data_IF_429113816401
#
_entry.id   IF_429113816401
#
_cell.length_a   1.000
_cell.length_b   1.000
_cell.length_c   1.000
_cell.angle_alpha   90.00
_cell.angle_beta   90.00
_cell.angle_gamma   90.00
#
_symmetry.space_group_name_H-M   'P 1'
#
loop_
_entity.id
_entity.type
_entity.pdbx_description
1 polymer ?
#
# COMPACT_ATOMS: atom_id res chain seq x y z
N UNK A 1 18.05 15.48 -29.98
CA UNK A 1 18.66 15.49 -28.81
C UNK A 1 18.28 16.54 -27.48
N UNK A 2 17.42 15.95 -26.70
CA UNK A 2 17.39 16.36 -25.60
C UNK A 2 18.00 17.15 -24.49
N UNK A 3 18.15 18.34 -24.85
CA UNK A 3 18.70 19.62 -24.19
C UNK A 3 18.91 18.85 -22.83
N UNK A 4 20.19 18.96 -22.44
CA UNK A 4 21.02 18.59 -20.43
C UNK A 4 19.94 19.65 -20.25
N UNK A 5 18.94 19.23 -19.05
CA UNK A 5 18.70 19.59 -18.58
C UNK A 5 19.18 20.22 -16.95
N UNK A 6 19.21 21.61 -16.60
CA UNK A 6 19.94 21.93 -15.36
C UNK A 6 19.18 21.61 -14.52
N UNK A 7 20.48 21.30 -13.41
CA UNK A 7 19.89 20.97 -11.50
C UNK A 7 18.80 21.42 -11.43
N UNK A 8 18.92 23.21 -11.95
CA UNK A 8 17.47 24.04 -11.80
C UNK A 8 16.11 23.77 -12.05
N UNK A 9 15.99 23.28 -13.33
CA UNK A 9 15.13 22.84 -14.50
C UNK A 9 14.72 21.87 -13.84
N UNK A 10 15.50 20.49 -13.09
CA UNK A 10 15.54 19.44 -12.75
C UNK A 10 14.59 19.71 -11.42
N UNK A 11 14.83 20.18 -10.80
CA UNK A 11 14.27 21.12 -9.75
C UNK A 11 13.31 21.20 -9.29
N UNK A 12 13.20 22.21 -10.15
CA UNK A 12 11.27 22.92 -10.86
C UNK A 12 10.54 21.52 -11.08
N UNK A 13 11.14 20.76 -12.11
CA UNK A 13 10.34 19.69 -12.60
C UNK A 13 9.58 18.64 -11.39
N UNK A 14 10.65 18.72 -10.74
CA UNK A 14 10.42 17.92 -9.11
C UNK A 14 9.45 18.42 -8.28
N UNK A 15 9.60 19.63 -8.12
CA UNK A 15 8.65 20.41 -6.48
C UNK A 15 7.27 19.97 -7.42
N UNK A 16 6.93 20.30 -8.72
CA UNK A 16 5.99 20.23 -9.39
C UNK A 16 5.39 19.11 -9.66
N UNK A 17 6.23 17.87 -9.29
CA UNK A 17 5.96 16.72 -9.68
C UNK A 17 5.61 16.34 -8.47
N UNK A 18 5.79 16.88 -6.81
CA UNK A 18 5.85 16.12 -5.78
C UNK A 18 4.39 17.30 -5.35
N UNK A 19 4.31 18.51 -5.69
CA UNK A 19 3.19 19.02 -5.35
C UNK A 19 1.67 18.67 -5.74
N UNK A 20 1.53 18.06 -7.19
CA UNK A 20 0.73 17.14 -7.48
C UNK A 20 0.00 15.84 -7.14
N UNK A 21 0.79 15.40 -6.20
CA UNK A 21 0.82 14.06 -5.28
C UNK A 21 1.55 14.25 -4.76
N UNK A 22 1.36 13.53 -3.47
CA UNK A 22 2.74 12.63 -2.33
C UNK A 22 3.19 11.47 -3.27
N UNK A 23 4.65 11.69 -2.99
CA UNK A 23 5.91 11.00 -3.47
C UNK A 23 7.49 10.74 -2.01
N UNK A 24 7.25 9.53 -1.99
CA UNK A 24 8.31 9.11 -1.63
C UNK A 24 9.92 9.45 -2.29
N UNK A 25 10.80 9.39 -1.57
CA UNK A 25 11.92 9.98 -2.37
C UNK A 25 12.33 8.65 -3.30
N UNK A 26 12.08 7.24 -3.00
CA UNK A 26 12.30 6.16 -4.31
C UNK A 26 11.72 6.55 -5.59
N UNK A 27 10.39 6.96 -5.12
CA UNK A 27 9.74 7.57 -6.58
C UNK A 27 10.22 9.10 -7.11
N UNK A 28 10.75 9.69 -6.47
CA UNK A 28 11.02 11.08 -7.00
C UNK A 28 12.99 10.93 -7.48
N UNK A 29 13.86 9.99 -6.80
CA UNK A 29 14.88 9.61 -7.46
C UNK A 29 14.58 8.74 -9.17
N UNK A 30 13.73 7.46 -9.09
CA UNK A 30 13.59 6.90 -10.08
C UNK A 30 13.31 7.82 -10.87
N UNK A 31 12.52 8.83 -11.03
CA UNK A 31 11.55 9.91 -11.72
C UNK A 31 13.13 11.09 -12.34
N UNK A 32 13.75 11.48 -11.40
CA UNK A 32 14.90 12.07 -11.69
C UNK A 32 16.22 11.54 -12.47
N UNK A 33 16.14 10.00 -12.32
CA UNK A 33 16.80 9.50 -13.06
C UNK A 33 16.57 9.02 -14.73
N UNK A 34 15.06 8.76 -14.30
CA UNK A 34 14.50 9.10 -15.91
C UNK A 34 14.54 10.33 -16.65
N UNK A 35 14.61 11.53 -16.17
CA UNK A 35 15.02 13.10 -16.76
C UNK A 35 16.52 13.22 -16.86
N UNK A 36 17.28 12.44 -16.36
CA UNK A 36 18.69 12.20 -16.82
C UNK A 36 19.33 12.98 -16.02
N UNK A 37 19.19 13.00 -14.39
CA UNK A 37 19.82 13.11 -13.37
C UNK A 37 21.16 12.68 -12.98
N UNK A 38 22.60 13.16 -12.89
CA UNK A 38 23.36 12.17 -12.30
C UNK A 38 23.32 12.44 -10.85
N UNK A 39 23.83 11.24 -10.08
CA UNK A 39 23.54 11.08 -8.75
C UNK A 39 24.08 12.24 -7.91
N UNK A 40 24.42 12.96 -8.56
CA UNK A 40 24.98 14.46 -7.12
C UNK A 40 24.32 15.38 -7.57
N UNK A 41 23.34 15.66 -8.57
CA UNK A 41 22.47 16.49 -8.77
C UNK A 41 21.07 15.92 -8.29
N UNK A 42 20.77 14.69 -8.29
CA UNK A 42 19.59 14.31 -7.30
C UNK A 42 19.90 14.12 -6.00
N UNK A 43 21.09 13.78 -5.57
CA UNK A 43 21.05 14.25 -4.06
C UNK A 43 20.63 15.48 -3.60
N UNK A 44 21.06 16.52 -4.72
CA UNK A 44 21.22 17.95 -4.45
C UNK A 44 19.11 18.04 -4.19
N UNK A 45 18.98 17.92 -5.47
CA UNK A 45 17.29 18.45 -5.85
C UNK A 45 16.33 17.04 -4.40
N UNK A 46 16.80 16.25 -4.03
CA UNK A 46 15.94 15.34 -3.17
C UNK A 46 16.07 16.32 -1.61
N UNK A 47 17.27 16.22 -1.41
CA UNK A 47 17.68 17.15 0.12
C UNK A 47 16.69 18.15 -0.34
N UNK A 48 16.82 19.27 -1.07
CA UNK A 48 15.89 21.00 -0.90
C UNK A 48 14.66 20.22 -1.10
N UNK A 49 14.14 19.34 -1.62
CA UNK A 49 12.57 18.69 -1.24
C UNK A 49 12.03 18.70 0.00
N UNK A 50 13.38 17.72 0.73
CA UNK A 50 13.26 17.06 2.12
C UNK A 50 12.81 18.63 3.15
N UNK A 51 13.50 19.70 2.84
CA UNK A 51 13.97 20.61 3.74
C UNK A 51 13.43 21.51 3.23
N UNK A 52 12.36 21.53 2.30
CA UNK A 52 10.78 22.58 1.82
C UNK A 52 9.78 21.68 1.95
N UNK A 53 9.49 20.99 2.44
CA UNK A 53 9.26 19.71 2.41
C UNK A 53 7.81 19.26 1.35
N UNK A 54 8.21 19.25 0.19
CA UNK A 54 7.92 18.52 -0.26
C UNK A 54 7.81 17.03 -0.48
N UNK A 55 8.94 16.64 0.29
CA UNK A 55 8.62 15.51 0.63
C UNK A 55 8.52 15.31 1.68
N UNK A 56 7.73 14.29 2.26
CA UNK A 56 6.85 14.25 3.35
C UNK A 56 6.84 12.90 3.87
N UNK A 57 7.81 11.62 4.85
CA UNK A 57 7.16 10.41 4.20
C UNK A 57 6.09 10.09 5.20
N UNK A 58 6.00 10.50 6.36
CA UNK A 58 4.88 10.15 7.03
C UNK A 58 3.22 10.90 6.16
N UNK A 59 3.22 11.85 5.66
CA UNK A 59 2.31 12.52 4.73
C UNK A 59 2.27 11.26 3.24
N UNK A 60 3.09 10.98 2.66
CA UNK A 60 3.04 9.65 1.68
C UNK A 60 2.57 8.50 2.42
N UNK A 61 3.06 8.02 3.70
CA UNK A 61 2.91 6.83 4.27
C UNK A 61 1.17 6.28 4.49
N UNK A 62 0.88 7.89 5.01
CA UNK A 62 -0.38 7.86 5.73
C UNK A 62 -1.87 7.53 4.32
N UNK A 63 -1.49 9.05 3.07
CA UNK A 63 -1.98 8.79 1.88
C UNK A 63 -1.81 7.28 1.42
N UNK A 64 -0.60 6.92 1.15
CA UNK A 64 -0.53 5.04 0.32
C UNK A 64 -1.42 4.34 1.06
N UNK A 65 -1.09 3.89 2.61
CA UNK A 65 -2.06 3.20 3.08
C UNK A 65 -3.47 3.58 3.03
N UNK A 66 -4.28 4.50 2.66
CA UNK A 66 -5.52 4.96 2.83
C UNK A 66 -5.81 4.61 1.26
N UNK A 67 -5.29 5.06 0.20
CA UNK A 67 -5.51 4.61 -0.59
C UNK A 67 -5.28 2.99 -0.98
N UNK A 68 -4.63 2.12 -0.80
CA UNK A 68 -4.40 1.10 -0.71
C UNK A 68 -5.63 -0.15 -0.24
N UNK A 69 -6.24 0.47 1.23
CA UNK A 69 -6.78 -0.49 1.92
C UNK A 69 -8.12 0.46 1.00
N UNK A 70 -8.08 1.06 0.62
CA UNK A 70 -9.67 1.55 0.65
C UNK A 70 -10.16 1.23 -0.95
N UNK A 71 -9.30 1.45 -1.53
CA UNK A 71 -9.08 1.30 -3.61
C UNK A 71 -8.85 0.22 -4.07
N UNK A 72 -7.66 -0.14 -3.79
CA UNK A 72 -6.90 -1.54 -3.54
C UNK A 72 -7.56 -2.62 -2.90
N UNK A 73 -8.18 -2.48 -1.57
CA UNK A 73 -8.74 -3.30 -0.56
C UNK A 73 -7.57 -4.62 -0.52
N UNK A 74 -6.16 -3.91 -0.07
CA UNK A 74 -5.39 -4.30 0.09
C UNK A 74 -5.46 -4.70 1.73
N UNK A 75 -4.55 -5.53 2.47
CA UNK A 75 -4.51 -6.09 3.73
C UNK A 75 -3.33 -5.54 3.92
N UNK A 76 -3.47 -5.05 5.32
CA UNK A 76 -1.70 -4.38 6.17
C UNK A 76 -0.61 -5.00 6.13
N UNK A 77 -0.39 -6.35 5.94
CA UNK A 77 0.67 -7.19 5.20
C UNK A 77 0.97 -6.75 4.13
N UNK A 78 0.18 -6.65 3.00
CA UNK A 78 0.69 -6.47 1.60
C UNK A 78 0.93 -4.80 1.77
N UNK A 79 -0.05 -4.16 2.13
CA UNK A 79 0.41 -2.58 2.42
C UNK A 79 1.66 -2.31 2.84
N UNK A 80 2.36 -2.57 4.43
CA UNK A 80 3.43 -2.80 4.81
C UNK A 80 4.79 -2.86 3.91
N UNK A 81 4.00 -4.54 3.14
CA UNK A 81 5.41 -5.13 2.29
C UNK A 81 5.70 -3.75 1.16
N UNK A 82 4.54 -3.28 0.34
CA UNK A 82 4.84 -2.69 -0.56
C UNK A 82 5.40 -0.65 -0.05
N UNK A 83 5.37 -0.46 1.07
CA UNK A 83 5.98 0.75 1.77
C UNK A 83 7.23 0.74 2.31
N UNK A 84 7.67 -1.04 2.44
CA UNK A 84 9.08 -1.61 2.98
C UNK A 84 9.99 -1.14 1.57
N UNK A 85 9.28 -1.33 0.06
CA UNK A 85 10.03 -1.47 -0.95
C UNK A 85 9.97 -0.18 -1.14
N UNK A 86 9.43 0.74 -0.84
CA UNK A 86 9.65 2.18 -1.33
C UNK A 86 10.59 2.79 -0.27
N UNK A 87 11.42 1.69 0.52
CA UNK A 87 12.35 2.45 1.72
C UNK A 87 11.49 3.20 2.82
N UNK A 88 10.15 2.98 2.89
CA UNK A 88 9.51 3.83 4.26
C UNK A 88 10.21 3.49 5.45
N UNK A 89 10.57 3.99 6.44
CA UNK A 89 11.13 3.62 7.74
C UNK A 89 9.73 2.82 8.70
N UNK A 90 10.21 1.83 9.14
CA UNK A 90 9.88 1.06 10.20
C UNK A 90 8.40 1.76 10.96
N UNK A 91 8.72 2.87 12.01
CA UNK A 91 8.33 3.47 13.11
C UNK A 91 7.60 4.49 12.04
N UNK A 92 7.72 4.78 10.90
CA UNK A 92 6.35 5.24 9.95
C UNK A 92 5.18 4.47 9.52
N UNK A 93 5.42 3.61 9.04
CA UNK A 93 5.22 2.40 8.54
C UNK A 93 3.80 2.34 9.75
N UNK A 94 4.82 1.74 10.57
CA UNK A 94 3.75 1.34 11.99
C UNK A 94 2.73 2.58 12.54
N UNK A 95 3.09 3.65 12.29
CA UNK A 95 2.03 5.18 12.70
C UNK A 95 1.11 5.35 11.39
N UNK A 96 1.57 4.82 10.09
CA UNK A 96 0.46 5.53 8.81
C UNK A 96 -0.33 4.29 9.33
N UNK A 97 0.01 2.81 9.73
CA UNK A 97 -1.09 1.52 9.77
C UNK A 97 -2.11 1.85 11.26
N UNK A 98 -1.96 2.36 11.85
CA UNK A 98 -2.54 2.73 13.23
C UNK A 98 -3.38 3.65 12.84
N UNK A 99 -3.22 4.60 12.06
CA UNK A 99 -4.41 5.21 10.81
C UNK A 99 -5.47 4.43 10.25
N UNK A 100 -5.48 3.19 9.87
CA UNK A 100 -6.40 2.28 9.78
C UNK A 100 -7.77 2.44 10.51
N UNK A 101 -8.98 2.72 9.91
CA UNK A 101 -10.16 2.49 10.55
C UNK A 101 -10.86 0.79 10.67
N UNK A 102 -10.32 0.46 11.69
CA UNK A 102 -10.74 -1.14 11.76
C UNK A 102 -12.07 -2.01 11.71
N UNK A 103 -13.15 -0.80 11.58
CA UNK A 103 -14.23 -1.16 11.27
C UNK A 103 -14.65 -1.25 9.53
N UNK A 104 -14.44 -0.01 9.17
CA UNK A 104 -13.68 0.20 7.68
C UNK A 104 -13.14 -1.00 7.10
N UNK A 105 -12.13 -1.01 7.40
CA UNK A 105 -11.18 -2.35 7.29
C UNK A 105 -11.75 -3.58 6.85
N UNK A 106 -12.22 -4.15 8.27
CA UNK A 106 -13.20 -5.22 8.09
C UNK A 106 -14.30 -5.71 7.55
N UNK A 107 -15.05 -4.54 7.18
CA UNK A 107 -16.27 -3.95 5.90
C UNK A 107 -15.72 -4.61 4.90
N UNK A 108 -14.33 -4.16 4.38
CA UNK A 108 -13.70 -4.10 3.10
C UNK A 108 -13.42 -5.44 2.76
N UNK A 109 -13.03 -6.34 4.04
CA UNK A 109 -12.65 -7.49 4.60
C UNK A 109 -13.74 -8.53 3.92
N UNK A 110 -14.84 -8.61 4.57
CA UNK A 110 -15.91 -9.06 4.47
C UNK A 110 -16.95 -9.26 3.47
N UNK A 111 -17.22 -7.66 2.47
CA UNK A 111 -17.26 -7.63 1.76
C UNK A 111 -17.03 -8.47 0.42
N UNK A 112 -15.25 -8.38 0.66
CA UNK A 112 -14.39 -8.98 -0.55
C UNK A 112 -14.56 -10.61 -0.35
N UNK A 113 -14.43 -10.87 1.10
CA UNK A 113 -14.60 -12.42 0.74
C UNK A 113 -16.04 -13.07 0.54
N UNK A 114 -17.57 -12.13 0.92
CA UNK A 114 -18.62 -12.54 0.54
C UNK A 114 -18.74 -12.41 -1.45
N UNK A 115 -18.51 -11.76 -1.62
CA UNK A 115 -18.42 -11.27 -2.83
C UNK A 115 -17.47 -12.80 -3.80
N UNK A 116 -16.13 -13.08 -3.38
CA UNK A 116 -15.37 -13.84 -3.88
C UNK A 116 -16.35 -15.37 -3.73
N UNK A 117 -17.03 -15.43 -2.07
CA UNK A 117 -18.15 -16.71 -1.87
C UNK A 117 -18.45 -17.20 -3.70
N UNK A 118 -19.77 -16.36 -4.02
CA UNK A 118 -20.35 -16.64 -4.92
C UNK A 118 -19.71 -16.59 -6.44
N UNK A 119 -18.61 -16.48 -6.17
CA UNK A 119 -17.69 -17.22 -7.58
C UNK A 119 -16.87 -18.17 -7.45
N UNK A 120 -16.88 -18.95 -6.26
CA UNK A 120 -16.19 -19.92 -5.90
C UNK A 120 -16.87 -20.88 -5.81
N UNK A 121 -15.98 -22.04 -7.27
CA UNK A 121 -16.48 -23.36 -7.40
C UNK A 121 -15.81 -24.17 -6.40
N UNK A 122 -16.14 -25.13 -5.62
CA UNK A 122 -15.66 -26.27 -4.60
C UNK A 122 -17.04 -27.50 -4.49
N UNK A 123 -16.31 -28.61 -4.01
CA UNK A 123 -17.36 -29.49 -3.81
C UNK A 123 -17.85 -29.79 -2.40
N UNK A 124 -16.91 -28.98 -1.36
CA UNK A 124 -17.29 -28.54 0.17
C UNK A 124 -17.37 -27.60 0.43
N UNK A 125 -17.80 -27.43 1.86
CA UNK A 125 -17.08 -25.83 2.48
C UNK A 125 -16.16 -25.90 3.17
N UNK A 126 -15.00 -26.62 3.35
CA UNK A 126 -14.09 -26.80 3.63
C UNK A 126 -13.12 -26.43 2.50
N UNK A 127 -13.10 -26.73 1.40
CA UNK A 127 -12.45 -26.59 0.06
C UNK A 127 -12.97 -25.13 -0.58
N UNK A 128 -13.99 -24.91 -0.04
CA UNK A 128 -14.44 -23.23 -0.67
C UNK A 128 -13.86 -22.74 0.92
N UNK A 129 -14.08 -22.54 1.58
CA UNK A 129 -12.98 -21.82 3.11
C UNK A 129 -11.36 -21.94 2.61
N UNK A 130 -11.29 -22.75 2.36
CA UNK A 130 -9.58 -23.11 1.94
C UNK A 130 -9.29 -21.96 0.72
N UNK A 131 -10.20 -21.96 0.21
CA UNK A 131 -9.77 -20.73 -1.66
C UNK A 131 -10.06 -19.51 -1.12
N UNK A 132 -11.20 -19.35 0.04
CA UNK A 132 -11.46 -18.00 0.29
C UNK A 132 -10.13 -17.54 1.49
N UNK A 133 -9.99 -18.03 1.86
CA UNK A 133 -8.80 -17.53 3.31
C UNK A 133 -7.51 -17.37 1.93
N UNK A 134 -7.01 -18.24 0.90
CA UNK A 134 -6.05 -17.83 -0.01
C UNK A 134 -6.42 -17.12 -0.67
N UNK A 135 -7.46 -16.45 -1.13
CA UNK A 135 -7.91 -15.20 -1.85
C UNK A 135 -7.54 -14.06 -0.47
N UNK A 136 -7.79 -13.94 0.25
CA UNK A 136 -7.62 -13.11 1.20
C UNK A 136 -6.40 -12.87 1.64
N UNK A 137 -5.60 -14.05 2.21
CA UNK A 137 -4.07 -14.10 2.47
C UNK A 137 -3.30 -13.02 1.50
N UNK A 138 -3.31 -13.69 0.11
CA UNK A 138 -3.02 -13.22 -1.12
C UNK A 138 -3.01 -12.08 -1.80
N UNK A 139 -4.57 -11.66 -0.88
CA UNK A 139 -4.52 -9.43 -0.56
C UNK A 139 -3.92 -9.18 0.35
N UNK A 140 -3.22 -9.70 0.97
CA UNK A 140 -2.34 -9.26 2.08
C UNK A 140 -2.84 -9.11 3.67
N UNK A 141 -4.30 -9.25 3.58
CA UNK A 141 -5.05 -9.33 4.85
C UNK A 141 -4.59 -10.57 6.16
N UNK A 142 -4.27 -9.79 7.24
CA UNK A 142 -4.32 -10.82 7.97
C UNK A 142 -4.80 -12.25 8.38
N UNK A 143 -4.24 -13.54 8.74
CA UNK A 143 -4.91 -14.76 8.59
C UNK A 143 -5.95 -14.49 9.90
N UNK A 144 -5.77 -14.02 11.11
CA UNK A 144 -6.15 -13.92 11.88
C UNK A 144 -8.18 -13.33 11.47
N UNK A 145 -8.14 -12.27 10.92
CA UNK A 145 -9.05 -11.28 10.60
C UNK A 145 -9.68 -12.12 9.32
N UNK A 146 -8.64 -12.77 8.22
CA UNK A 146 -9.52 -13.66 7.34
C UNK A 146 -10.19 -14.80 7.87
N UNK A 147 -9.64 -15.10 9.13
CA UNK A 147 -10.43 -16.63 9.70
C UNK A 147 -11.97 -16.18 10.10
N UNK A 148 -11.54 -15.21 10.92
CA UNK A 148 -12.63 -14.58 11.32
C UNK A 148 -14.04 -14.30 10.61
N UNK A 149 -13.47 -13.21 9.46
CA UNK A 149 -14.93 -13.30 8.33
C UNK A 149 -15.32 -14.75 7.39
N UNK A 150 -14.36 -15.43 7.56
CA UNK A 150 -14.62 -16.67 6.65
C UNK A 150 -15.70 -17.80 7.66
N UNK A 151 -15.31 -17.58 9.09
CA UNK A 151 -15.87 -18.78 9.71
C UNK A 151 -17.51 -17.63 10.20
N UNK A 152 -17.70 -16.49 10.44
CA UNK A 152 -18.96 -16.18 10.65
C UNK A 152 -19.84 -16.16 9.40
N UNK A 153 -19.56 -15.92 8.14
CA UNK A 153 -20.45 -16.59 6.89
C UNK A 153 -20.54 -17.88 6.80
N UNK A 154 -20.35 -18.86 7.92
CA UNK A 154 -20.58 -19.94 7.80
C UNK A 154 -21.08 -20.22 9.46
N UNK A 155 -22.64 -20.33 9.61
CA UNK A 155 -22.67 -20.45 10.95
C UNK A 155 -22.95 -22.05 11.16
N UNK A 156 -22.49 -23.25 12.04
CA UNK A 156 -22.74 -24.55 12.48
C UNK A 156 -21.83 -25.11 11.31
N UNK A 157 -20.22 -25.58 12.11
CA UNK A 157 -20.25 -26.69 12.62
C UNK A 157 -19.27 -26.77 14.39
N UNK A 158 -20.13 -26.33 14.78
CA UNK A 158 -19.95 -27.18 16.07
C UNK A 158 -19.54 -28.77 16.05
N UNK A 159 -18.91 -28.89 16.08
CA UNK A 159 -18.25 -30.52 15.99
C UNK A 159 -16.06 -30.17 16.09
N UNK A 160 -15.48 -30.55 17.10
CA UNK A 160 -15.05 -31.71 17.78
C UNK A 160 -13.63 -31.02 18.47
N UNK A 161 -13.93 -31.39 20.11
CA UNK A 161 -13.35 -32.06 20.61
C UNK A 161 -12.13 -31.28 21.23
#
# INVERSE_FOLDING_TARGET
MKGELSENDLRYKAETYCSSMERCVVDVEAKLSQWGATPEMMEKIVRHLQDERYIDQKRFCSAFVRDKYRFNQWGRVKICQALRMKKIPADVIAKGLEEVDEREYMEILSGLIEQKRRSVKACTEYERNGKLIRFAVGRGFEMEAVCRCVKQTGEDDVYLD
#
